data_IF_010720434953
#
_entry.id   IF_010720434953
#
_cell.length_a   1.000
_cell.length_b   1.000
_cell.length_c   1.000
_cell.angle_alpha   90.00
_cell.angle_beta   90.00
_cell.angle_gamma   90.00
#
_symmetry.space_group_name_H-M   'P 1'
#
loop_
_entity.id
_entity.type
_entity.pdbx_description
1 polymer ?
#
# COMPACT_ATOMS: atom_id res chain seq x y z
N UNK A 1 -8.10 -7.44 -3.85
CA UNK A 1 -8.02 -8.61 -4.61
C UNK A 1 -7.46 -9.49 -3.92
N UNK A 2 -6.22 -10.37 -3.64
CA UNK A 2 -6.03 -11.09 -3.24
C UNK A 2 -4.94 -10.80 -1.37
N UNK A 3 -4.53 -9.26 -1.93
CA UNK A 3 -3.37 -8.96 -1.11
C UNK A 3 -4.52 -8.61 0.13
N UNK A 4 -5.74 -8.47 -0.02
CA UNK A 4 -6.59 -8.26 1.51
C UNK A 4 -6.50 -9.74 2.18
N UNK A 5 -5.86 -10.90 1.77
CA UNK A 5 -6.09 -12.40 2.23
C UNK A 5 -4.31 -12.84 2.78
N UNK A 6 -3.81 -12.34 1.61
CA UNK A 6 -2.45 -12.83 1.94
C UNK A 6 -1.53 -11.97 0.99
N UNK A 7 -1.30 -10.83 1.38
CA UNK A 7 -0.30 -10.15 0.54
C UNK A 7 1.06 -10.14 0.58
N UNK A 8 1.15 -11.23 1.66
CA UNK A 8 2.95 -11.15 1.11
C UNK A 8 2.98 -13.41 1.36
N UNK A 9 2.48 -13.82 0.03
CA UNK A 9 2.68 -15.34 0.46
C UNK A 9 3.52 -15.84 0.47
N UNK A 10 4.54 -15.93 1.54
CA UNK A 10 5.70 -16.70 1.71
C UNK A 10 5.54 -18.47 2.16
N UNK A 11 4.51 -19.14 2.47
CA UNK A 11 4.30 -20.24 2.46
C UNK A 11 3.41 -21.06 1.52
N UNK A 12 2.97 -20.11 0.83
CA UNK A 12 2.65 -20.58 -1.04
C UNK A 12 4.16 -20.95 -1.71
N UNK A 13 4.88 -19.94 -1.40
CA UNK A 13 5.68 -20.33 -2.24
C UNK A 13 6.91 -21.84 -1.56
N UNK A 14 6.88 -21.63 -0.33
CA UNK A 14 7.48 -23.13 0.14
C UNK A 14 6.98 -23.86 -0.10
N UNK A 15 5.08 -24.37 0.01
CA UNK A 15 4.71 -25.08 -0.34
C UNK A 15 4.37 -25.76 -2.22
N UNK A 16 4.69 -24.77 -3.31
CA UNK A 16 5.59 -24.78 -4.01
C UNK A 16 6.90 -25.79 -4.51
N UNK A 17 7.59 -25.77 -3.14
CA UNK A 17 9.31 -26.36 -3.10
C UNK A 17 10.24 -25.27 -3.72
N UNK A 18 9.93 -23.93 -2.60
CA UNK A 18 11.19 -23.22 -3.03
C UNK A 18 12.02 -23.49 -1.76
N UNK A 19 13.44 -23.98 -1.73
CA UNK A 19 14.31 -23.98 -0.89
C UNK A 19 14.49 -22.72 -0.29
N UNK A 20 14.62 -21.34 -1.22
CA UNK A 20 14.81 -20.36 -0.14
C UNK A 20 13.47 -18.86 -0.91
N UNK A 21 12.63 -18.30 0.29
CA UNK A 21 12.09 -17.35 -0.31
C UNK A 21 12.66 -15.33 0.12
N UNK A 22 12.46 -15.04 -1.25
CA UNK A 22 12.61 -13.88 -0.67
C UNK A 22 11.29 -13.12 -0.93
N UNK A 23 11.26 -12.29 0.38
CA UNK A 23 10.10 -11.44 0.16
C UNK A 23 9.94 -10.21 -0.34
N UNK A 24 8.95 -9.34 -0.53
CA UNK A 24 8.87 -8.19 -1.02
C UNK A 24 7.53 -7.57 -0.38
N UNK A 25 8.02 -6.49 0.43
CA UNK A 25 6.57 -5.93 1.54
C UNK A 25 6.39 -4.41 0.99
N UNK A 26 5.53 -4.15 0.21
CA UNK A 26 5.42 -2.29 -0.12
C UNK A 26 4.59 -2.04 0.68
N UNK A 27 3.44 -2.47 1.61
CA UNK A 27 2.94 -2.17 2.85
C UNK A 27 3.44 -1.28 4.33
N UNK A 28 4.97 -2.27 4.43
CA UNK A 28 5.56 -1.60 5.58
C UNK A 28 5.66 -0.37 5.66
N UNK A 29 6.01 0.39 4.63
CA UNK A 29 6.14 2.05 4.34
C UNK A 29 5.19 2.91 4.46
N UNK A 30 4.29 2.38 4.18
CA UNK A 30 2.82 3.03 4.29
C UNK A 30 2.25 3.47 5.13
N UNK A 31 2.39 2.59 6.08
CA UNK A 31 1.67 2.51 7.99
C UNK A 31 2.68 3.84 8.76
N UNK A 32 3.98 3.29 8.69
CA UNK A 32 4.89 4.53 9.04
C UNK A 32 4.61 5.95 8.52
N UNK A 33 4.05 5.87 7.73
CA UNK A 33 3.45 7.28 7.17
C UNK A 33 2.33 7.84 7.70
N UNK A 34 1.20 6.90 7.04
CA UNK A 34 0.07 7.19 7.78
C UNK A 34 -0.22 7.82 9.04
N UNK A 35 0.27 6.62 10.21
CA UNK A 35 0.65 7.52 11.43
C UNK A 35 1.24 8.70 11.59
N UNK A 36 2.48 9.05 11.17
CA UNK A 36 2.84 10.45 11.07
C UNK A 36 2.27 11.59 10.13
N UNK A 37 1.28 11.08 9.79
CA UNK A 37 -0.27 12.00 8.98
C UNK A 37 -1.44 12.43 9.75
N UNK A 38 -1.34 11.46 10.72
CA UNK A 38 -1.99 12.28 11.82
C UNK A 38 -1.22 12.81 12.99
N UNK A 39 -0.48 13.12 13.22
CA UNK A 39 0.20 13.63 13.71
C UNK A 39 1.41 15.13 13.26
N UNK A 40 1.27 15.19 12.01
CA UNK A 40 1.86 16.59 11.41
C UNK A 40 0.28 16.66 10.57
N UNK A 41 -0.12 18.26 10.55
CA UNK A 41 -0.89 19.33 10.00
C UNK A 41 -1.23 18.68 8.78
N UNK A 42 -3.04 19.10 8.48
CA UNK A 42 -3.22 18.58 6.82
C UNK A 42 -2.39 18.68 6.27
N UNK A 43 -1.71 18.03 5.01
CA UNK A 43 -1.48 17.71 3.51
C UNK A 43 -2.81 18.33 2.46
N UNK A 44 -2.94 19.19 1.85
CA UNK A 44 -3.98 18.95 1.33
C UNK A 44 -3.98 17.38 0.70
N UNK A 45 -5.00 16.99 0.05
CA UNK A 45 -5.25 15.81 -1.13
C UNK A 45 -5.56 16.29 -2.24
N UNK A 46 -4.67 15.73 -2.92
CA UNK A 46 -4.63 16.43 -4.41
C UNK A 46 -6.06 15.86 -4.76
N UNK A 47 -6.64 16.58 -5.80
CA UNK A 47 -7.35 16.42 -6.47
C UNK A 47 -7.72 14.97 -7.67
N UNK A 48 -6.84 14.26 -7.37
CA UNK A 48 -6.68 13.46 -8.12
C UNK A 48 -7.84 11.94 -7.51
N UNK A 49 -8.05 12.25 -6.19
CA UNK A 49 -8.58 11.20 -5.07
C UNK A 49 -10.24 11.58 -5.48
N UNK A 50 -10.62 12.34 -5.52
CA UNK A 50 -12.15 12.83 -6.14
C UNK A 50 -12.63 12.23 -7.34
N UNK A 51 -11.73 12.33 -8.33
CA UNK A 51 -12.19 11.87 -9.79
C UNK A 51 -12.40 10.25 -9.62
N UNK A 52 -12.06 9.02 -8.33
CA UNK A 52 -12.08 7.87 -8.58
C UNK A 52 -13.56 7.53 -8.10
N UNK A 53 -13.74 7.92 -7.13
CA UNK A 53 -14.72 8.00 -6.10
C UNK A 53 -15.76 8.41 -6.96
N UNK A 54 -16.12 9.56 -7.80
CA UNK A 54 -17.44 9.57 -8.79
C UNK A 54 -17.19 9.03 -9.47
N UNK A 55 -15.98 7.82 -10.55
CA UNK A 55 -16.05 7.00 -11.15
C UNK A 55 -16.97 5.69 -10.62
N UNK A 56 -16.77 5.45 -9.23
CA UNK A 56 -17.15 4.16 -9.09
C UNK A 56 -17.97 3.95 -8.46
N UNK A 57 -19.07 5.24 -8.04
CA UNK A 57 -20.07 5.55 -7.67
C UNK A 57 -21.16 5.38 -8.91
N UNK A 58 -20.39 5.97 -10.10
CA UNK A 58 -21.33 5.67 -11.19
C UNK A 58 -21.24 4.78 -11.76
N UNK A 59 -20.34 4.29 -11.12
CA UNK A 59 -20.38 2.29 -11.85
C UNK A 59 -21.37 1.88 -10.35
N UNK A 60 -22.10 2.42 -9.62
CA UNK A 60 -22.95 1.44 -9.08
C UNK A 60 -24.88 1.90 -9.47
N UNK A 61 -24.08 3.20 -10.50
CA UNK A 61 -26.05 4.09 -11.14
C UNK A 61 -26.23 4.65 -10.00
N UNK A 62 -25.43 5.39 -9.59
CA UNK A 62 -25.69 7.14 -8.67
C UNK A 62 -25.90 7.69 -9.32
N UNK A 63 -26.65 8.96 -9.19
CA UNK A 63 -26.36 9.87 -10.29
C UNK A 63 -25.67 11.33 -9.67
N UNK A 64 -24.72 12.26 -10.36
CA UNK A 64 -24.33 13.00 -9.53
C UNK A 64 -25.23 13.85 -8.58
N UNK A 65 -26.47 13.93 -8.91
CA UNK A 65 -27.61 14.76 -8.59
C UNK A 65 -27.68 14.06 -6.88
N UNK A 66 -27.82 12.28 -7.03
CA UNK A 66 -28.00 11.91 -5.63
C UNK A 66 -26.80 12.09 -4.89
N UNK A 67 -25.36 12.47 -5.06
CA UNK A 67 -24.26 12.81 -4.58
C UNK A 67 -23.94 13.87 -3.87
N UNK A 68 -24.43 15.05 -4.92
CA UNK A 68 -24.99 16.25 -4.30
C UNK A 68 -25.92 16.16 -2.80
N UNK A 69 -26.92 15.51 -3.16
CA UNK A 69 -27.64 15.77 -2.09
C UNK A 69 -27.23 14.79 -0.71
N UNK A 70 -26.71 13.56 -1.06
CA UNK A 70 -26.24 13.12 -0.02
C UNK A 70 -24.76 13.86 0.58
N UNK A 71 -24.32 14.31 -0.20
CA UNK A 71 -22.89 15.46 0.88
C UNK A 71 -23.52 16.53 1.23
N UNK A 72 -25.06 17.06 0.71
CA UNK A 72 -25.50 18.29 1.36
C UNK A 72 -25.98 17.85 2.89
N UNK A 73 -26.59 16.77 3.23
CA UNK A 73 -27.32 16.37 4.03
C UNK A 73 -26.50 15.31 4.61
N UNK A 74 -25.17 14.90 4.57
CA UNK A 74 -23.86 14.69 6.10
C UNK A 74 -23.31 15.94 6.16
N UNK A 75 -23.28 16.36 7.31
CA UNK A 75 -22.25 17.60 7.38
C UNK A 75 -20.92 17.11 8.03
N UNK A 76 -20.47 16.46 6.76
CA UNK A 76 -18.78 16.33 7.14
C UNK A 76 -18.32 17.36 5.66
N UNK A 77 -18.87 18.70 6.08
CA UNK A 77 -17.92 19.87 5.12
C UNK A 77 -16.82 20.65 5.86
N UNK A 78 -15.90 20.44 5.98
CA UNK A 78 -15.10 21.21 5.89
C UNK A 78 -13.55 20.96 5.15
N UNK A 79 -12.42 21.84 5.02
CA UNK A 79 -11.14 21.51 4.05
C UNK A 79 -10.37 20.75 5.04
N UNK A 80 -10.90 19.85 5.99
CA UNK A 80 -9.79 19.36 6.76
C UNK A 80 -10.62 18.34 7.15
N UNK A 81 -11.93 17.26 6.75
CA UNK A 81 -12.20 16.45 7.16
C UNK A 81 -11.45 15.27 6.33
N UNK A 82 -11.50 14.09 6.36
CA UNK A 82 -10.46 13.02 5.52
C UNK A 82 -11.99 12.44 4.70
N UNK A 83 -12.34 12.27 3.08
CA UNK A 83 -13.16 11.93 2.88
C UNK A 83 -13.41 10.56 3.16
N UNK A 84 -14.39 9.95 2.83
CA UNK A 84 -15.13 8.64 3.19
C UNK A 84 -14.29 7.74 2.37
N UNK A 85 -13.48 7.87 1.36
CA UNK A 85 -12.88 7.44 -0.04
C UNK A 85 -11.39 7.13 0.97
N UNK A 86 -10.67 8.23 1.10
CA UNK A 86 -9.64 8.03 2.21
C UNK A 86 -9.45 7.29 3.25
N UNK A 87 -10.67 7.55 4.07
CA UNK A 87 -10.67 6.35 5.39
C UNK A 87 -10.70 5.07 4.76
N UNK A 88 -11.51 4.74 4.03
CA UNK A 88 -11.69 3.24 3.28
C UNK A 88 -10.38 2.88 2.71
N UNK A 89 -9.55 3.59 2.30
CA UNK A 89 -8.55 3.46 1.44
C UNK A 89 -7.49 3.38 2.94
N UNK A 90 -7.35 3.81 3.65
CA UNK A 90 -6.90 4.03 4.84
C UNK A 90 -6.69 2.60 5.50
N UNK A 91 -8.21 2.14 6.44
CA UNK A 91 -8.82 0.99 6.61
C UNK A 91 -7.95 0.03 5.42
N UNK A 92 -8.52 -0.48 4.37
CA UNK A 92 -7.91 -1.25 3.82
C UNK A 92 -6.17 -1.65 4.18
N UNK A 93 -5.57 -0.42 3.97
CA UNK A 93 -4.12 -0.40 4.15
C UNK A 93 -3.25 -0.94 5.49
N UNK A 94 -4.34 -0.52 6.34
CA UNK A 94 -3.64 -1.06 7.60
C UNK A 94 -3.84 -2.62 7.84
N UNK A 95 -5.25 -2.62 7.68
CA UNK A 95 -5.43 -4.56 7.45
C UNK A 95 -4.66 -4.88 6.24
N UNK A 96 -4.42 -4.53 5.67
CA UNK A 96 -3.52 -5.27 4.84
C UNK A 96 -1.66 -5.28 5.60
N UNK A 97 -1.40 -4.56 5.77
CA UNK A 97 -0.22 -4.60 6.97
C UNK A 97 -0.14 -5.71 8.58
N UNK A 98 -1.86 -5.42 8.77
CA UNK A 98 -1.54 -5.89 10.05
C UNK A 98 -1.65 -7.69 9.93
N UNK A 99 -2.03 -8.16 8.48
CA UNK A 99 -2.59 -9.37 8.32
C UNK A 99 -0.66 -9.99 7.75
N UNK A 100 0.03 -8.90 6.46
CA UNK A 100 0.85 -9.48 6.31
C UNK A 100 2.17 -9.45 7.49
N UNK A 101 2.09 -8.65 8.40
CA UNK A 101 2.89 -8.66 9.74
C UNK A 101 2.61 -10.20 10.59
N UNK A 102 1.37 -10.30 10.73
CA UNK A 102 1.00 -11.61 11.60
C UNK A 102 1.27 -12.86 10.81
N UNK A 103 0.92 -13.00 9.37
CA UNK A 103 1.75 -13.95 8.15
C UNK A 103 3.34 -14.14 8.64
N UNK A 104 4.28 -13.03 8.27
CA UNK A 104 5.54 -12.96 8.42
C UNK A 104 6.14 -13.37 9.60
N UNK A 105 4.93 -13.19 11.03
CA UNK A 105 5.50 -13.97 12.14
C UNK A 105 5.49 -15.04 12.01
N UNK A 106 4.33 -16.17 11.64
CA UNK A 106 4.17 -17.20 11.83
C UNK A 106 4.93 -18.30 10.81
N UNK A 107 5.26 -17.20 9.15
CA UNK A 107 5.70 -17.84 8.34
C UNK A 107 6.80 -16.91 7.82
N UNK A 108 8.19 -17.18 8.51
CA UNK A 108 9.15 -15.57 7.86
C UNK A 108 9.42 -16.32 6.71
N UNK A 109 10.24 -15.08 6.04
CA UNK A 109 10.43 -15.27 4.48
C UNK A 109 12.29 -15.02 5.22
N UNK A 110 12.98 -15.66 3.92
CA UNK A 110 14.66 -16.01 4.48
C UNK A 110 15.17 -14.43 4.07
N UNK A 111 14.44 -14.09 3.30
CA UNK A 111 14.96 -11.94 3.52
C UNK A 111 13.23 -11.37 3.15
N UNK A 112 13.23 -10.60 3.70
CA UNK A 112 12.51 -9.14 3.33
C UNK A 112 12.99 -8.32 2.94
N UNK A 113 12.67 -7.67 1.75
CA UNK A 113 12.76 -6.60 1.00
C UNK A 113 12.12 -5.52 1.52
N UNK A 114 12.06 -4.07 2.00
CA UNK A 114 11.02 -3.45 2.25
C UNK A 114 11.42 -1.89 1.89
N UNK A 115 10.85 -1.36 0.30
CA UNK A 115 11.22 -0.42 0.13
C UNK A 115 10.46 0.97 0.45
N UNK A 116 11.14 1.74 0.21
CA UNK A 116 10.57 3.36 0.74
C UNK A 116 10.04 3.77 -0.05
N UNK A 117 8.67 3.36 -0.83
CA UNK A 117 7.67 4.29 -1.91
C UNK A 117 6.52 4.04 -0.80
N UNK A 118 6.33 4.83 0.52
CA UNK A 118 5.31 5.16 0.98
C UNK A 118 5.06 6.81 0.56
N UNK A 119 5.59 7.54 -0.10
CA UNK A 119 5.38 8.67 -0.87
C UNK A 119 4.57 8.54 -2.24
N UNK A 120 4.31 6.66 -2.85
CA UNK A 120 3.74 7.26 -4.08
C UNK A 120 2.23 6.63 -3.95
N UNK A 121 1.29 7.34 -4.16
CA UNK A 121 0.11 7.22 -4.15
C UNK A 121 -0.03 6.17 -5.34
N UNK A 122 -1.40 4.99 -4.89
CA UNK A 122 -1.58 4.08 -5.64
C UNK A 122 -1.61 4.21 -7.57
N UNK A 123 -1.96 5.86 -7.16
CA UNK A 123 -2.02 6.03 -9.07
C UNK A 123 -1.40 7.05 -9.14
N UNK A 124 -0.06 6.79 -8.78
CA UNK A 124 1.37 7.79 -9.24
C UNK A 124 2.02 7.31 -10.35
N UNK A 125 1.24 6.74 -11.43
CA UNK A 125 1.62 6.19 -12.93
C UNK A 125 2.80 6.86 -13.47
N UNK A 126 2.54 8.25 -13.07
CA UNK A 126 4.05 9.62 -14.06
C UNK A 126 5.19 9.48 -12.81
N UNK A 127 4.95 8.23 -11.83
CA UNK A 127 6.35 8.64 -11.03
C UNK A 127 7.35 7.01 -10.90
N UNK A 128 6.72 6.28 -11.51
CA UNK A 128 7.23 4.78 -11.83
C UNK A 128 8.17 4.72 -11.94
N UNK A 129 9.32 5.73 -13.18
CA UNK A 129 11.20 5.85 -12.28
C UNK A 129 11.37 5.78 -10.87
N UNK A 130 10.96 6.60 -9.93
CA UNK A 130 11.21 6.83 -8.98
C UNK A 130 11.01 5.50 -8.24
N UNK A 131 9.68 4.83 -8.26
CA UNK A 131 9.63 3.42 -8.06
C UNK A 131 10.39 2.37 -7.91
N UNK A 132 10.43 2.43 -9.52
CA UNK A 132 11.80 1.25 -9.69
C UNK A 132 13.09 1.29 -9.15
N UNK A 133 13.31 2.79 -9.22
CA UNK A 133 14.48 3.38 -9.08
C UNK A 133 14.71 2.99 -6.85
N UNK A 134 14.24 2.98 -6.78
CA UNK A 134 13.98 2.69 -4.96
C UNK A 134 13.90 1.51 -4.74
N UNK A 135 13.01 0.65 -5.86
CA UNK A 135 13.32 -1.09 -5.73
C UNK A 135 14.94 -1.72 -5.89
N UNK A 136 15.68 -0.82 -6.96
CA UNK A 136 16.55 -1.34 -7.21
C UNK A 136 17.69 -0.86 -6.41
N UNK A 137 17.52 0.36 -5.38
CA UNK A 137 18.13 0.58 -4.17
C UNK A 137 17.74 -0.36 -3.24
N UNK A 138 16.70 -0.65 -2.70
CA UNK A 138 16.21 -1.72 -1.76
C UNK A 138 17.20 -3.16 -2.05
N UNK A 139 16.90 -4.03 -3.13
CA UNK A 139 17.93 -4.84 -3.31
C UNK A 139 19.31 -5.04 -3.44
N UNK A 140 19.91 -3.56 -3.63
CA UNK A 140 21.02 -2.74 -3.50
C UNK A 140 21.29 -2.77 -1.88
N UNK A 141 20.64 -2.97 -0.70
CA UNK A 141 20.49 -2.50 0.32
C UNK A 141 20.91 -4.00 0.97
N UNK A 142 20.75 -5.05 0.67
CA UNK A 142 20.53 -6.30 1.05
C UNK A 142 21.26 -7.33 0.12
N UNK A 143 21.95 -7.09 -0.90
CA UNK A 143 22.71 -7.27 -1.74
C UNK A 143 24.09 -8.67 -1.27
N UNK A 144 24.66 -7.99 -0.17
CA UNK A 144 25.67 -9.24 0.59
C UNK A 144 24.63 -10.23 1.16
N UNK A 145 23.32 -10.19 1.74
CA UNK A 145 22.76 -11.50 1.90
C UNK A 145 22.02 -11.80 1.32
N UNK A 146 21.47 -11.59 -0.06
CA UNK A 146 21.30 -11.81 -1.10
C UNK A 146 22.14 -12.67 -1.83
N UNK A 147 23.24 -12.89 -1.99
CA UNK A 147 24.60 -13.43 -2.42
C UNK A 147 25.42 -14.60 -1.57
N UNK A 148 25.43 -14.26 -0.02
CA UNK A 148 24.84 -15.74 0.72
C UNK A 148 24.20 -16.68 0.29
N UNK A 149 22.96 -16.23 0.09
CA UNK A 149 21.54 -17.05 0.03
C UNK A 149 21.41 -17.86 -0.75
N UNK A 150 21.97 -16.81 -2.10
CA UNK A 150 22.27 -17.73 -3.69
C UNK A 150 23.20 -18.82 -3.96
N UNK A 151 24.56 -18.78 -3.16
CA UNK A 151 25.54 -19.32 -3.43
C UNK A 151 26.52 -18.11 -4.49
N UNK A 152 26.00 -17.44 -4.46
CA UNK A 152 26.73 -16.72 -5.67
C UNK A 152 27.62 -15.48 -5.14
N UNK A 153 28.96 -16.30 -5.31
CA UNK A 153 30.22 -15.13 -4.57
C UNK A 153 30.77 -14.44 -5.87
N UNK A 154 31.24 -13.90 -6.16
CA UNK A 154 31.51 -12.37 -6.61
C UNK A 154 30.19 -11.23 -7.52
#
# INVERSE_FOLDING_TARGET
>A
DGGLVNPVPVSLCRAMGADVVIAVDLGSDMVGRALRRTAAAPVPIEETEAGWTERLLAGLGLSRDDIDALSAAIPFGSDSSPSLASVISSSINIMQVRIARSRLAGDPADVLISPRVGQLGLMDYHRADEAIAEGVAAVGRVRTVLRELTGRSD
#
